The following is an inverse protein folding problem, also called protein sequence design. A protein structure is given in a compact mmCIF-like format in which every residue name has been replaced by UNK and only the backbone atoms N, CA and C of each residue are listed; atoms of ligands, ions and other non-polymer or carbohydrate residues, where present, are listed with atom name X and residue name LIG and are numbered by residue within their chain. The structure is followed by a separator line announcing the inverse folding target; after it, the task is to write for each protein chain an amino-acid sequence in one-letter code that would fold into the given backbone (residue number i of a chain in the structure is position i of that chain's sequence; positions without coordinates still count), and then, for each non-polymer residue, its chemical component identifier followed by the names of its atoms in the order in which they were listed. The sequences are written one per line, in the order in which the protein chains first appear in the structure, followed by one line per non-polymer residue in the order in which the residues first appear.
data_IF_952506250429
#
_entry.id   IF_952506250429
#
_cell.length_a   1.000
_cell.length_b   1.000
_cell.length_c   1.000
_cell.angle_alpha   90.00
_cell.angle_beta   90.00
_cell.angle_gamma   90.00
#
_symmetry.space_group_name_H-M   'P 1'
#
loop_
_entity.id
_entity.type
_entity.pdbx_description
1 polymer ?
#
# COMPACT_ATOMS: atom_id res chain seq x y z
N UNK A 1 17.16 42.46 8.25
CA UNK A 1 15.48 42.69 9.44
C UNK A 1 15.17 41.51 9.28
N UNK A 2 15.04 40.35 10.40
CA UNK A 2 14.33 39.25 10.59
C UNK A 2 12.76 39.91 10.77
N UNK A 3 12.30 38.97 9.69
CA UNK A 3 10.86 39.10 9.94
C UNK A 3 10.18 37.81 10.24
N UNK A 4 9.81 38.44 11.82
CA UNK A 4 9.38 37.16 12.28
C UNK A 4 7.91 36.88 11.64
N UNK A 5 7.83 35.72 11.17
CA UNK A 5 6.41 35.22 10.76
C UNK A 5 5.15 34.58 11.49
N UNK A 6 4.24 35.45 11.21
CA UNK A 6 2.89 35.54 12.13
C UNK A 6 2.30 34.19 12.00
N UNK A 7 1.02 34.25 12.63
CA UNK A 7 -0.27 33.25 12.48
C UNK A 7 -0.16 32.61 10.79
N UNK A 8 -0.14 31.08 10.98
CA UNK A 8 -0.36 30.37 9.71
C UNK A 8 -1.41 30.77 9.45
N UNK A 9 -1.85 31.20 7.67
CA UNK A 9 -2.56 31.49 7.20
C UNK A 9 -3.15 30.09 6.09
N UNK A 10 -4.36 30.10 6.05
CA UNK A 10 -4.70 28.90 5.69
C UNK A 10 -4.43 28.79 3.57
N UNK A 11 -4.61 30.24 3.59
CA UNK A 11 -4.47 30.41 2.20
C UNK A 11 -3.44 30.59 1.72
N UNK A 12 -2.48 30.51 2.20
CA UNK A 12 -0.71 30.67 2.03
C UNK A 12 -0.31 29.45 1.98
N UNK A 13 -0.98 28.68 2.70
CA UNK A 13 0.06 27.19 2.87
C UNK A 13 -0.80 26.73 1.62
N UNK A 14 0.53 25.16 0.68
CA UNK A 14 0.54 24.30 -0.19
C UNK A 14 1.40 22.84 0.66
N UNK A 15 0.80 22.27 -0.16
CA UNK A 15 1.77 20.85 -0.40
C UNK A 15 3.16 20.97 -1.22
N UNK A 16 4.07 19.77 -0.89
CA UNK A 16 5.12 19.92 -1.55
C UNK A 16 5.88 17.95 -0.81
N UNK A 17 7.14 17.88 -1.80
CA UNK A 17 7.23 16.59 -1.38
C UNK A 17 6.81 15.86 -3.04
N UNK A 18 7.50 14.62 -3.11
CA UNK A 18 7.37 13.57 -3.90
C UNK A 18 5.68 13.28 -4.04
N UNK A 19 5.33 12.66 -2.39
CA UNK A 19 4.10 11.81 -2.18
C UNK A 19 3.03 12.65 -2.65
N UNK A 20 2.97 14.23 -3.11
CA UNK A 20 1.90 14.66 -3.73
C UNK A 20 1.76 14.57 -4.83
N UNK A 21 2.73 13.54 -5.95
CA UNK A 21 2.39 12.82 -7.17
C UNK A 21 2.30 11.74 -7.37
N UNK A 22 3.45 10.37 -6.16
CA UNK A 22 3.45 9.59 -6.27
C UNK A 22 3.62 8.73 -5.16
N UNK A 23 2.95 7.59 -5.00
CA UNK A 23 2.84 6.06 -3.82
C UNK A 23 3.04 5.02 -4.05
N UNK A 24 3.53 4.32 -3.19
CA UNK A 24 3.52 2.86 -3.46
C UNK A 24 2.11 2.44 -2.41
N UNK A 25 1.43 1.65 -3.06
CA UNK A 25 0.30 0.85 -2.03
C UNK A 25 0.75 0.07 -1.05
N UNK A 26 0.16 0.66 -0.07
CA UNK A 26 0.60 -0.30 1.36
C UNK A 26 1.95 0.36 2.01
N UNK A 27 2.40 1.45 1.23
CA UNK A 27 3.82 1.81 2.08
C UNK A 27 3.65 3.08 2.22
N UNK A 28 3.98 3.33 3.96
CA UNK A 28 3.87 5.05 4.04
C UNK A 28 4.79 5.80 2.84
N UNK A 29 4.28 6.83 2.16
CA UNK A 29 5.07 7.84 1.63
C UNK A 29 4.67 9.29 2.09
N UNK A 30 5.68 9.97 2.16
CA UNK A 30 5.73 11.33 2.64
C UNK A 30 5.54 12.36 1.65
N UNK A 31 5.38 13.12 2.41
CA UNK A 31 5.10 14.49 1.88
C UNK A 31 5.37 15.97 2.98
N UNK A 32 4.85 16.72 2.42
CA UNK A 32 4.76 18.30 3.21
C UNK A 32 3.93 19.05 3.46
N UNK A 33 3.24 19.55 4.20
CA UNK A 33 2.72 21.34 4.18
C UNK A 33 3.64 21.88 4.36
N UNK A 34 3.91 23.18 3.49
CA UNK A 34 4.57 24.02 3.40
C UNK A 34 3.89 25.27 4.24
N UNK A 35 4.17 25.47 5.43
CA UNK A 35 3.03 26.38 6.51
C UNK A 35 3.87 27.93 6.64
N UNK A 36 2.79 29.12 6.00
CA UNK A 36 2.88 29.84 6.00
C UNK A 36 2.13 31.32 6.30
N UNK A 37 2.70 32.38 7.11
CA UNK A 37 1.63 33.24 7.18
C UNK A 37 1.19 34.09 6.05
N UNK A 38 0.41 35.02 6.78
CA UNK A 38 -0.71 35.80 5.44
C UNK A 38 0.23 36.89 4.52
N UNK A 39 1.48 37.30 4.91
CA UNK A 39 2.52 37.56 3.97
C UNK A 39 3.33 36.48 3.24
N UNK A 40 3.50 35.43 3.07
CA UNK A 40 3.89 34.21 2.50
C UNK A 40 5.33 33.82 3.29
N UNK A 41 5.62 34.32 4.12
CA UNK A 41 6.72 33.80 5.18
C UNK A 41 6.39 32.50 5.73
N UNK A 42 7.76 31.95 5.54
CA UNK A 42 7.35 30.60 6.61
C UNK A 42 7.80 30.62 7.83
N UNK A 43 6.67 30.16 8.34
CA UNK A 43 6.34 29.88 9.86
C UNK A 43 7.46 29.38 10.24
N UNK A 44 8.11 29.26 11.47
CA UNK A 44 8.99 28.37 12.66
C UNK A 44 8.57 27.70 13.14
N UNK A 45 7.37 27.77 14.28
CA UNK A 45 6.44 26.94 15.12
C UNK A 45 5.07 27.48 14.73
N UNK A 46 4.58 26.68 15.03
CA UNK A 46 2.23 25.98 14.88
C UNK A 46 2.36 26.69 16.49
N UNK A 47 1.15 27.31 16.35
CA UNK A 47 0.20 28.18 17.83
C UNK A 47 -0.27 26.43 18.04
N UNK A 48 -0.76 26.22 20.00
CA UNK A 48 -1.53 25.14 19.84
C UNK A 48 -2.59 24.70 19.45
N UNK A 49 -3.22 25.73 18.71
CA UNK A 49 -4.94 25.73 18.19
C UNK A 49 -4.25 25.49 16.63
N UNK A 50 -3.36 25.42 16.06
CA UNK A 50 -2.95 24.97 15.15
C UNK A 50 -2.89 23.59 14.25
N UNK A 51 -3.87 23.15 13.94
CA UNK A 51 -3.95 21.59 13.81
C UNK A 51 -3.95 21.71 12.07
N UNK A 52 -3.15 20.66 11.72
CA UNK A 52 -3.40 20.49 9.95
C UNK A 52 -3.90 18.69 10.00
N UNK A 53 -5.34 18.66 9.18
CA UNK A 53 -5.94 17.46 9.24
C UNK A 53 -5.07 17.01 7.41
N UNK A 54 -5.22 15.76 7.06
CA UNK A 54 -4.67 15.60 5.77
C UNK A 54 -5.68 13.94 5.88
N UNK A 55 -6.14 14.07 4.11
CA UNK A 55 -6.86 13.26 3.59
C UNK A 55 -6.48 12.72 2.06
N UNK A 56 -6.12 11.14 2.06
CA UNK A 56 -6.49 11.08 0.62
C UNK A 56 -7.85 10.56 0.07
N UNK A 57 -8.03 10.83 -0.67
CA UNK A 57 -9.79 11.21 -1.31
C UNK A 57 -9.70 9.93 -2.90
N UNK A 58 -10.41 8.97 -2.99
CA UNK A 58 -10.33 7.84 -4.13
C UNK A 58 -11.73 7.72 -4.29
N UNK A 59 -12.36 7.24 -5.35
CA UNK A 59 -13.34 6.14 -5.45
C UNK A 59 -12.73 4.72 -5.69
N UNK A 60 -14.13 3.63 -5.53
CA UNK A 60 -13.88 2.32 -5.81
C UNK A 60 -15.20 2.18 -6.32
N UNK A 61 -15.25 0.39 -6.82
CA UNK A 61 -16.90 -0.33 -7.43
C UNK A 61 -16.17 -1.63 -6.66
N UNK A 62 -17.41 -1.86 -6.63
CA UNK A 62 -17.46 -3.69 -6.27
C UNK A 62 -17.33 -4.49 -7.12
N UNK A 63 -16.81 -5.16 -6.68
CA UNK A 63 -16.58 -6.31 -8.44
C UNK A 63 -17.74 -7.83 -7.84
N UNK A 64 -18.06 -8.44 -8.94
CA UNK A 64 -18.50 -9.51 -8.66
C UNK A 64 -18.17 -10.72 -7.44
N UNK A 65 -16.64 -10.46 -7.10
CA UNK A 65 -16.36 -11.30 -5.99
C UNK A 65 -16.61 -10.65 -4.38
N UNK A 66 -17.48 -9.24 -4.08
CA UNK A 66 -17.17 -8.32 -3.18
C UNK A 66 -16.16 -7.77 -2.99
N UNK A 67 -15.32 -7.42 -4.05
CA UNK A 67 -14.03 -6.61 -3.30
C UNK A 67 -13.89 -5.39 -3.64
N UNK A 68 -13.46 -4.45 -3.47
CA UNK A 68 -13.41 -3.06 -4.07
C UNK A 68 -11.91 -2.92 -4.92
N UNK A 69 -12.08 -2.14 -6.38
CA UNK A 69 -10.99 -1.74 -6.73
C UNK A 69 -11.83 -0.06 -7.38
N UNK A 70 -10.24 0.47 -7.75
CA UNK A 70 -10.12 1.44 -7.37
C UNK A 70 -10.87 1.65 -8.99
N UNK A 71 -12.25 2.82 -8.70
CA UNK A 71 -12.41 3.17 -10.45
C UNK A 71 -12.75 4.71 -10.11
N UNK A 72 -12.13 5.51 -10.72
CA UNK A 72 -12.54 7.11 -10.75
C UNK A 72 -13.67 7.62 -10.39
N UNK A 73 -14.81 6.73 -11.07
CA UNK A 73 -16.48 7.13 -11.35
C UNK A 73 -17.10 6.16 -10.14
N UNK A 74 -16.06 5.70 -9.24
CA UNK A 74 -17.35 4.55 -8.32
C UNK A 74 -17.82 4.83 -7.10
N UNK A 75 -18.68 4.24 -6.97
CA UNK A 75 -19.48 4.79 -5.81
C UNK A 75 -19.05 4.65 -4.39
N UNK A 76 -18.24 4.00 -4.29
CA UNK A 76 -18.13 3.81 -2.87
C UNK A 76 -16.80 4.97 -2.55
N UNK A 77 -16.78 5.85 -1.92
CA UNK A 77 -15.48 6.52 -1.72
C UNK A 77 -14.44 5.73 -0.55
N UNK A 78 -13.33 6.43 -0.80
CA UNK A 78 -12.16 5.72 -0.22
C UNK A 78 -11.86 6.95 0.42
N UNK A 79 -11.41 6.88 1.95
CA UNK A 79 -10.65 7.71 2.56
C UNK A 79 -9.67 7.70 3.10
N UNK A 80 -8.45 7.84 3.13
CA UNK A 80 -7.28 7.60 3.78
C UNK A 80 -6.88 9.17 4.70
N UNK A 81 -6.71 8.86 6.19
CA UNK A 81 -6.14 9.91 7.13
C UNK A 81 -4.80 9.79 7.10
N UNK A 82 -3.71 11.06 6.70
CA UNK A 82 -2.71 11.14 6.91
C UNK A 82 -2.57 11.64 8.22
N UNK A 83 -1.40 10.83 9.20
CA UNK A 83 -0.27 11.35 10.07
C UNK A 83 0.16 12.61 9.61
N UNK A 84 -0.07 13.70 10.86
CA UNK A 84 0.63 15.07 10.53
C UNK A 84 1.34 15.03 11.77
N UNK A 85 2.73 15.21 11.34
CA UNK A 85 3.47 15.27 12.36
C UNK A 85 3.49 16.76 13.39
N UNK A 86 3.82 16.99 14.43
CA UNK A 86 2.85 17.80 15.33
C UNK A 86 4.26 19.12 15.65
N UNK A 87 5.17 18.89 14.66
CA UNK A 87 6.26 20.38 14.62
C UNK A 87 6.71 20.66 13.16
N UNK A 88 6.88 22.37 13.11
CA UNK A 88 7.42 22.73 12.10
C UNK A 88 8.75 22.95 12.19
N UNK A 89 9.72 22.60 11.18
CA UNK A 89 10.85 22.39 10.47
C UNK A 89 11.26 23.59 9.09
N UNK A 90 11.79 24.32 9.49
CA UNK A 90 11.64 25.35 8.30
C UNK A 90 10.93 25.72 7.80
N UNK A 91 9.50 25.92 8.23
CA UNK A 91 8.12 26.23 7.50
C UNK A 91 7.86 24.66 6.87
N UNK A 92 8.11 23.73 7.45
CA UNK A 92 7.43 22.19 6.53
C UNK A 92 6.82 21.47 8.18
N UNK A 93 5.52 21.24 7.49
CA UNK A 93 5.10 20.31 8.45
C UNK A 93 5.34 18.94 8.20
N UNK A 94 5.75 17.84 8.37
CA UNK A 94 5.85 16.42 8.06
C UNK A 94 4.03 15.66 7.63
N UNK A 95 4.02 14.94 6.57
CA UNK A 95 2.68 14.38 6.52
C UNK A 95 3.15 12.70 5.91
N UNK A 96 2.47 12.00 6.46
CA UNK A 96 2.62 10.18 6.13
C UNK A 96 1.36 9.95 5.94
N UNK A 97 1.24 9.21 5.06
CA UNK A 97 -0.08 8.56 4.55
C UNK A 97 0.27 6.76 4.05
N UNK A 98 -0.70 6.42 3.98
CA UNK A 98 -0.41 4.95 3.48
C UNK A 98 -1.79 4.58 2.69
N UNK A 99 -1.91 4.39 1.55
CA UNK A 99 -3.22 4.44 0.76
C UNK A 99 -3.11 2.58 0.40
N UNK A 100 -3.88 2.11 0.90
CA UNK A 100 -4.25 0.77 0.53
C UNK A 100 -4.38 0.06 -0.71
N UNK A 101 -4.67 0.72 -1.46
CA UNK A 101 -5.07 0.47 -3.01
C UNK A 101 -4.37 1.31 -3.87
N UNK A 102 -4.20 0.79 -5.30
CA UNK A 102 -3.70 1.73 -6.59
C UNK A 102 -4.62 2.35 -6.81
N UNK A 103 -4.26 3.44 -7.61
CA UNK A 103 -5.26 4.08 -7.85
C UNK A 103 -4.67 5.83 -7.87
N UNK A 104 -5.37 6.65 -7.98
CA UNK A 104 -5.52 8.04 -8.49
C UNK A 104 -6.56 8.93 -7.48
N UNK A 105 -5.74 9.54 -6.46
CA UNK A 105 -6.07 10.20 -5.72
C UNK A 105 -5.88 11.30 -5.62
N UNK A 106 -7.50 12.19 -4.96
CA UNK A 106 -7.13 13.53 -4.69
C UNK A 106 -6.69 13.51 -2.88
N UNK A 107 -5.44 14.45 -2.49
CA UNK A 107 -4.89 15.17 -1.82
C UNK A 107 -5.69 16.10 -0.63
N UNK A 108 -6.51 16.09 0.25
CA UNK A 108 -7.11 17.51 0.85
C UNK A 108 -6.20 17.28 2.24
N UNK A 109 -6.10 19.52 2.00
CA UNK A 109 -5.82 19.76 3.76
C UNK A 109 -6.66 20.48 4.28
N UNK A 110 -6.56 20.55 5.50
CA UNK A 110 -7.26 21.64 6.12
C UNK A 110 -6.26 21.90 7.43
N UNK A 111 -6.44 23.14 7.89
CA UNK A 111 -6.24 23.83 8.93
C UNK A 111 -7.23 24.30 10.00
N UNK A 112 -7.73 22.93 10.88
CA UNK A 112 -9.10 22.94 11.72
C UNK A 112 -9.78 23.24 10.76
N UNK A 113 -10.52 23.67 10.36
CA UNK A 113 -11.59 23.51 9.13
C UNK A 113 -11.48 24.32 7.90
N UNK A 114 -10.38 25.04 7.95
CA UNK A 114 -10.48 25.77 6.50
C UNK A 114 -9.40 25.02 5.71
N UNK A 115 -9.93 24.99 4.51
CA UNK A 115 -9.10 23.86 3.21
C UNK A 115 -7.85 24.98 3.04
N UNK A 116 -7.08 23.87 2.65
CA UNK A 116 -5.51 24.45 2.55
C UNK A 116 -5.09 23.62 1.64
N UNK A 117 -6.22 23.10 0.66
CA UNK A 117 -5.95 22.27 -0.36
C UNK A 117 -5.73 23.30 -1.69
N UNK A 118 -6.01 22.59 -3.27
CA UNK A 118 -5.80 23.48 -4.28
C UNK A 118 -6.69 24.46 -4.26
N UNK A 119 -6.35 25.87 -4.32
CA UNK A 119 -6.78 26.93 -4.51
C UNK A 119 -7.66 27.57 -6.04
N UNK A 120 -7.36 26.66 -6.51
CA UNK A 120 -8.30 26.41 -8.14
C UNK A 120 -9.13 25.28 -8.23
N UNK A 121 -10.34 25.19 -7.10
CA UNK A 121 -10.99 24.33 -8.29
C UNK A 121 -11.60 24.09 -9.41
N UNK A 122 -11.27 24.64 -10.05
CA UNK A 122 -11.56 24.71 -11.47
C UNK A 122 -10.91 24.08 -12.12
N UNK A 123 -9.50 23.54 -11.54
CA UNK A 123 -8.51 22.61 -12.16
C UNK A 123 -8.65 21.33 -11.78
N UNK A 124 -8.83 20.64 -12.41
CA UNK A 124 -9.60 19.02 -12.62
C UNK A 124 -8.29 18.68 -12.46
N UNK A 125 -6.72 18.95 -13.44
CA UNK A 125 -6.21 18.45 -14.01
C UNK A 125 -4.54 18.18 -12.51
N UNK A 126 -4.35 16.90 -12.13
CA UNK A 126 -3.09 16.97 -11.02
C UNK A 126 -1.77 18.24 -11.12
N UNK A 127 -1.99 18.64 -10.48
CA UNK A 127 -0.86 19.95 -10.48
C UNK A 127 -0.01 20.00 -8.97
N UNK A 128 0.85 20.87 -8.66
CA UNK A 128 1.43 20.83 -7.38
C UNK A 128 0.24 21.82 -6.56
N UNK A 129 -0.52 22.76 -7.54
CA UNK A 129 -1.44 23.19 -6.17
C UNK A 129 -3.39 22.39 -6.28
N UNK A 130 -3.40 21.05 -7.23
CA UNK A 130 -4.54 20.12 -6.88
C UNK A 130 -3.52 19.54 -6.89
N UNK A 131 -2.83 18.26 -5.76
CA UNK A 131 -2.18 17.46 -5.62
C UNK A 131 -2.78 16.11 -5.93
N UNK A 132 -3.04 15.36 -6.90
CA UNK A 132 -3.67 13.75 -7.30
C UNK A 132 -2.38 12.96 -6.98
N UNK A 133 -2.03 12.59 -5.43
CA UNK A 133 -0.91 11.11 -5.96
C UNK A 133 -1.68 10.08 -6.57
N UNK A 134 -0.39 9.52 -7.92
CA UNK A 134 -0.07 8.20 -8.30
C UNK A 134 -0.21 7.38 -7.87
N UNK A 135 -0.86 5.76 -6.89
CA UNK A 135 -0.54 5.03 -6.29
C UNK A 135 -0.52 3.89 -7.01
N UNK A 136 0.84 3.37 -7.31
CA UNK A 136 0.90 2.02 -7.97
C UNK A 136 1.02 1.48 -7.43
N UNK A 137 1.15 0.26 -8.01
CA UNK A 137 0.89 -1.12 -7.07
C UNK A 137 2.05 -1.46 -6.38
N UNK A 138 2.11 -2.03 -5.28
CA UNK A 138 3.48 -2.51 -4.63
C UNK A 138 3.77 -3.67 -5.09
N UNK A 139 4.96 -3.89 -5.29
CA UNK A 139 5.78 -5.40 -5.40
C UNK A 139 5.27 -6.22 -5.61
N UNK A 140 4.95 -7.25 -6.34
CA UNK A 140 4.53 -8.48 -5.91
C UNK A 140 5.54 -9.19 -5.07
N UNK A 141 4.50 -10.35 -4.14
CA UNK A 141 5.51 -11.39 -3.29
C UNK A 141 6.72 -11.87 -3.95
N UNK A 142 7.74 -11.75 -3.43
CA UNK A 142 9.02 -12.60 -3.99
C UNK A 142 9.52 -13.78 -2.74
N UNK A 143 9.91 -14.91 -3.50
CA UNK A 143 10.24 -15.93 -3.06
C UNK A 143 11.72 -14.99 -2.25
N UNK A 144 11.72 -15.24 -1.09
CA UNK A 144 12.91 -15.11 -0.20
C UNK A 144 13.88 -16.12 -0.11
N UNK A 145 13.23 -17.31 0.35
CA UNK A 145 13.46 -18.68 0.91
C UNK A 145 12.85 -20.18 0.43
N UNK A 146 13.51 -20.87 0.08
CA UNK A 146 13.20 -22.37 -0.28
C UNK A 146 13.68 -23.09 0.41
N UNK A 147 13.58 -24.07 1.57
CA UNK A 147 14.41 -25.02 2.22
C UNK A 147 13.07 -26.01 2.80
N UNK A 148 14.54 -27.12 2.34
CA UNK A 148 14.15 -28.75 2.90
C UNK A 148 13.67 -28.66 4.25
N UNK A 149 12.66 -29.74 5.04
CA UNK A 149 12.65 -29.67 6.31
C UNK A 149 13.47 -30.95 6.32
N UNK A 150 14.41 -30.69 7.54
CA UNK A 150 15.20 -31.63 8.20
C UNK A 150 14.86 -32.35 8.77
N UNK A 151 13.45 -32.93 8.79
CA UNK A 151 12.88 -34.31 9.56
C UNK A 151 11.38 -34.53 9.03
N UNK A 152 11.01 -34.09 7.82
CA UNK A 152 9.30 -34.92 7.75
C UNK A 152 9.13 -34.68 5.91
N UNK A 153 10.23 -34.17 5.13
CA UNK A 153 9.45 -34.32 4.08
C UNK A 153 8.54 -32.90 3.74
N UNK A 154 9.19 -32.15 4.13
CA UNK A 154 8.69 -30.77 3.83
C UNK A 154 9.53 -30.18 3.49
N UNK A 155 8.99 -28.94 2.41
CA UNK A 155 9.41 -28.03 1.87
C UNK A 155 8.84 -26.66 2.36
N UNK A 156 9.72 -25.18 3.08
CA UNK A 156 8.99 -24.33 3.48
C UNK A 156 9.18 -23.60 1.97
N UNK A 157 8.61 -22.52 2.03
CA UNK A 157 9.16 -21.21 1.36
C UNK A 157 8.09 -19.88 2.12
N UNK A 158 9.50 -19.14 2.12
CA UNK A 158 8.97 -17.71 2.86
C UNK A 158 9.14 -16.43 1.59
N UNK A 159 8.18 -15.86 1.96
CA UNK A 159 8.09 -14.45 1.17
C UNK A 159 8.75 -13.28 1.48
N UNK A 160 8.95 -12.08 0.73
CA UNK A 160 9.79 -11.29 1.15
C UNK A 160 8.47 -10.54 2.06
N UNK A 161 7.26 -10.87 1.71
CA UNK A 161 6.17 -9.69 2.29
C UNK A 161 4.85 -10.89 2.40
N UNK A 162 3.76 -10.24 3.12
CA UNK A 162 2.44 -11.07 3.22
C UNK A 162 2.04 -11.01 1.81
N UNK A 163 1.65 -12.30 1.51
CA UNK A 163 0.75 -12.76 0.28
C UNK A 163 -0.89 -12.82 0.64
N UNK A 164 -1.53 -12.78 -0.59
CA UNK A 164 -3.19 -12.73 -0.04
C UNK A 164 -3.35 -14.01 0.60
N UNK A 165 -2.70 -15.19 -0.35
CA UNK A 165 -2.46 -17.03 0.35
C UNK A 165 -3.31 -17.37 -1.23
N UNK A 166 -3.25 -16.79 -1.86
CA UNK A 166 -4.31 -17.38 -3.81
C UNK A 166 -5.65 -17.28 -2.66
N UNK A 167 -6.56 -16.68 -1.82
CA UNK A 167 -7.66 -16.76 -1.32
C UNK A 167 -7.82 -18.31 -0.85
N UNK A 168 -6.96 -19.20 -0.32
CA UNK A 168 -7.01 -20.09 0.33
C UNK A 168 -6.16 -20.50 1.74
N UNK A 169 -7.21 -20.93 2.48
CA UNK A 169 -7.11 -21.50 3.93
C UNK A 169 -6.86 -22.71 4.54
N UNK A 170 -6.76 -23.23 5.44
CA UNK A 170 -6.30 -24.61 6.08
C UNK A 170 -5.04 -25.00 5.23
N UNK A 171 -5.41 -26.65 5.13
CA UNK A 171 -4.75 -27.72 4.11
C UNK A 171 -5.35 -28.10 3.04
N UNK A 172 -4.60 -28.08 1.75
CA UNK A 172 -5.49 -28.04 0.33
C UNK A 172 -4.27 -28.68 -0.46
N UNK A 173 -4.56 -29.26 -1.34
CA UNK A 173 -3.77 -29.54 -2.65
C UNK A 173 -3.17 -28.71 -3.30
N UNK A 174 -1.76 -28.67 -3.28
CA UNK A 174 -0.50 -28.03 -4.04
C UNK A 174 -0.66 -28.12 -5.25
N UNK A 175 -1.54 -28.41 -5.64
CA UNK A 175 -2.15 -28.51 -7.65
C UNK A 175 -2.72 -27.06 -7.78
N UNK A 176 -3.58 -26.58 -6.50
CA UNK A 176 -4.02 -25.38 -6.59
C UNK A 176 -3.36 -24.15 -6.48
N UNK A 177 -2.14 -24.17 -6.48
CA UNK A 177 -1.16 -22.88 -6.37
C UNK A 177 0.13 -23.55 -7.47
N UNK A 178 0.33 -24.80 -8.05
CA UNK A 178 1.43 -25.26 -8.58
C UNK A 178 1.12 -25.70 -9.82
N UNK A 179 1.75 -25.24 -10.79
CA UNK A 179 1.39 -25.76 -12.56
C UNK A 179 1.58 -27.49 -12.34
N UNK A 180 1.04 -28.29 -13.27
CA UNK A 180 0.93 -29.77 -13.42
C UNK A 180 2.66 -30.60 -13.20
N UNK A 181 3.30 -29.78 -13.86
CA UNK A 181 4.53 -30.28 -13.78
C UNK A 181 5.38 -30.30 -12.30
N UNK A 182 4.84 -29.56 -11.83
CA UNK A 182 5.56 -29.13 -10.30
C UNK A 182 4.83 -30.06 -9.14
N UNK A 183 3.35 -30.23 -9.71
CA UNK A 183 2.66 -31.29 -8.47
C UNK A 183 3.08 -32.63 -8.72
N UNK A 184 3.34 -32.84 -10.16
CA UNK A 184 4.33 -33.96 -9.99
C UNK A 184 5.27 -34.83 -9.41
N UNK A 185 6.20 -33.48 -9.43
CA UNK A 185 7.31 -33.18 -8.85
C UNK A 185 7.27 -33.55 -7.48
N UNK A 186 6.09 -33.16 -7.07
CA UNK A 186 5.71 -33.05 -5.13
C UNK A 186 5.27 -34.13 -4.65
N UNK A 187 4.64 -34.78 -5.93
CA UNK A 187 3.82 -36.05 -5.85
C UNK A 187 3.79 -37.09 -6.65
N UNK A 188 4.07 -38.29 -6.75
CA UNK A 188 3.62 -38.74 -8.47
C UNK A 188 2.06 -39.31 -8.46
N UNK A 189 1.65 -39.39 -7.11
CA UNK A 189 0.35 -39.08 -7.10
C UNK A 189 -0.91 -38.48 -6.95
N UNK A 190 -0.34 -37.00 -6.77
CA UNK A 190 -1.08 -35.69 -6.38
C UNK A 190 -1.32 -35.94 -5.15
N UNK A 191 -0.12 -36.11 -4.17
CA UNK A 191 -1.38 -36.41 -2.86
C UNK A 191 -0.52 -35.34 -1.78
N UNK A 192 0.59 -34.82 -2.73
CA UNK A 192 1.19 -33.15 -2.14
C UNK A 192 0.02 -32.03 -1.33
N UNK A 193 0.78 -31.68 0.25
CA UNK A 193 -0.60 -31.22 0.51
C UNK A 193 0.18 -29.53 0.82
N UNK A 194 -0.60 -28.37 0.64
CA UNK A 194 0.20 -27.23 0.77
C UNK A 194 -0.83 -26.39 2.31
N UNK A 195 0.03 -25.74 2.91
CA UNK A 195 -1.37 -24.82 4.14
C UNK A 195 0.25 -23.76 4.28
N UNK A 196 -0.51 -22.47 4.56
CA UNK A 196 -0.20 -21.35 4.58
C UNK A 196 -0.31 -21.21 6.21
N UNK A 197 1.68 -21.32 6.17
CA UNK A 197 1.30 -21.16 8.14
C UNK A 197 0.94 -19.85 8.56
N UNK A 198 1.37 -19.01 7.94
CA UNK A 198 1.24 -17.39 8.01
C UNK A 198 0.89 -16.91 6.37
N UNK A 199 0.78 -15.19 6.32
CA UNK A 199 0.89 -14.99 4.97
C UNK A 199 1.92 -15.05 4.63
N UNK A 200 3.45 -14.94 5.13
CA UNK A 200 4.35 -14.87 4.40
C UNK A 200 4.92 -15.73 4.36
N UNK A 201 4.46 -17.17 4.75
CA UNK A 201 5.08 -18.46 4.97
C UNK A 201 4.06 -19.87 4.34
N UNK A 202 4.98 -20.15 3.32
CA UNK A 202 4.05 -21.24 3.00
C UNK A 202 4.46 -23.08 3.38
N UNK A 203 4.02 -23.60 3.98
CA UNK A 203 4.15 -25.07 4.02
C UNK A 203 4.09 -26.35 3.14
N UNK A 204 4.27 -26.95 2.46
CA UNK A 204 4.58 -28.04 1.36
C UNK A 204 4.83 -29.42 1.94
N UNK A 205 4.22 -30.06 2.52
CA UNK A 205 4.16 -31.72 2.58
C UNK A 205 3.91 -32.07 1.27
N UNK A 206 5.25 -32.97 1.07
CA UNK A 206 5.43 -34.23 -0.22
C UNK A 206 4.73 -35.08 -0.12
N UNK A 207 3.90 -35.33 -1.31
CA UNK A 207 3.50 -36.80 -1.27
C UNK A 207 4.22 -37.99 -1.58
N UNK A 208 3.60 -39.21 -1.67
CA UNK A 208 4.05 -40.47 -1.90
C UNK A 208 4.72 -40.86 -3.52
N UNK A 209 6.12 -40.67 -3.65
CA UNK A 209 6.61 -40.98 -4.44
C UNK A 209 6.94 -39.47 -5.43
N UNK A 210 7.27 -38.46 -4.25
CA UNK A 210 8.25 -37.18 -4.61
C UNK A 210 9.37 -37.68 -4.85
N UNK A 211 9.99 -36.48 -6.11
CA UNK A 211 11.34 -36.94 -7.17
C UNK A 211 12.03 -35.32 -7.07
N UNK A 212 11.56 -34.21 -5.97
CA UNK A 212 11.71 -32.92 -6.05
C UNK A 212 13.06 -32.97 -5.57
N UNK A 213 14.01 -32.16 -5.77
CA UNK A 213 15.38 -31.79 -5.53
C UNK A 213 15.80 -30.27 -5.29
N UNK A 214 17.04 -30.50 -4.45
CA UNK A 214 17.63 -28.99 -4.67
C UNK A 214 17.92 -28.58 -6.06
N UNK A 215 17.30 -27.32 -6.24
CA UNK A 215 17.93 -26.77 -7.99
C UNK A 215 17.00 -27.05 -8.35
N UNK A 216 15.80 -27.96 -8.33
CA UNK A 216 14.43 -27.90 -9.22
C UNK A 216 13.78 -26.53 -9.03
N UNK A 217 12.93 -26.17 -10.12
CA UNK A 217 12.29 -25.05 -10.30
C UNK A 217 10.77 -25.70 -10.14
N UNK A 218 10.31 -24.73 -9.28
CA UNK A 218 8.80 -24.81 -7.94
C UNK A 218 8.13 -23.40 -9.61
N UNK A 219 7.10 -23.96 -10.35
CA UNK A 219 6.62 -22.98 -11.05
C UNK A 219 4.73 -22.75 -10.31
N UNK A 220 4.96 -21.83 -10.74
CA UNK A 220 3.53 -21.69 -10.09
C UNK A 220 2.51 -21.15 -11.19
N UNK A 221 1.15 -21.41 -11.28
CA UNK A 221 0.32 -21.17 -11.92
C UNK A 221 -0.17 -19.66 -11.85
N UNK A 222 -0.34 -18.99 -13.09
CA UNK A 222 0.40 -17.46 -13.40
C UNK A 222 -1.08 -17.28 -12.61
N UNK A 223 -1.11 -16.03 -12.24
CA UNK A 223 -1.63 -15.10 -11.68
C UNK A 223 -2.31 -15.75 -9.83
N UNK A 224 -1.73 -16.34 -9.41
CA UNK A 224 -2.48 -17.35 -8.35
C UNK A 224 -1.76 -16.94 -6.77
N UNK A 225 -0.62 -16.07 -6.76
CA UNK A 225 -0.48 -15.15 -5.39
C UNK A 225 -0.26 -14.08 -5.79
N UNK A 226 -0.83 -13.06 -4.78
CA UNK A 226 -0.66 -11.64 -4.86
C UNK A 226 -0.23 -11.18 -3.63
N UNK A 227 0.14 -9.73 -3.25
CA UNK A 227 0.04 -8.95 -2.29
C UNK A 227 -0.92 -9.21 -1.73
N UNK A 228 -1.27 -9.19 -0.34
CA UNK A 228 -2.19 -9.34 0.56
C UNK A 228 -2.92 -8.23 0.00
N UNK A 229 -4.48 -8.63 -0.39
CA UNK A 229 -5.21 -7.50 -0.45
C UNK A 229 -5.42 -6.58 0.95
N UNK A 230 -5.69 -5.74 0.94
CA UNK A 230 -5.79 -4.54 2.21
C UNK A 230 -6.94 -3.93 1.97
N UNK A 231 -8.32 -4.09 0.97
CA UNK A 231 -9.67 -3.64 0.89
C UNK A 231 -10.27 -5.22 1.11
N UNK A 232 -10.55 -5.81 2.23
CA UNK A 232 -11.83 -6.40 2.61
C UNK A 232 -12.59 -5.02 3.25
N UNK A 233 -14.00 -5.00 2.87
CA UNK A 233 -14.41 -4.11 3.56
C UNK A 233 -15.06 -3.84 5.21
#
# INVERSE_FOLDING_TARGET
VYVNAGVVDPSMCNFAGSGIAFGIANTWTTLSIVARDRFGNKVQNLQENETFIVYLIGRAEATSTNLYLYHPEGNQKIVFKGDVGSSVENGYVSVKYKAHMPGVYTLNGYLGSIDIGPKNPAQLNCSIYNPCPQIVHAASPSIQSCTFSDSVGHIYIEFDKDTNRGGLQGVFSCSKLFDDGTTLTLSADKSSTCSFVDAAKLDIVLGYGATISVNDDLTWKSGILYLKELCLP
#
